data_IF_163817011326
#
_entry.id   IF_163817011326
#
_cell.length_a   1.000
_cell.length_b   1.000
_cell.length_c   1.000
_cell.angle_alpha   90.00
_cell.angle_beta   90.00
_cell.angle_gamma   90.00
#
_symmetry.space_group_name_H-M   'P 1'
#
loop_
_entity.id
_entity.type
_entity.pdbx_description
1 polymer ?
#
# COMPACT_ATOMS: atom_id res chain seq x y z
N UNK A 1 -2.01 13.37 -11.67
CA UNK A 1 -1.37 14.25 -10.83
C UNK A 1 -2.45 14.73 -9.56
N UNK A 2 -2.36 14.56 -8.68
CA UNK A 2 -3.54 15.02 -7.79
C UNK A 2 -2.32 16.30 -6.60
N UNK A 3 -3.20 17.35 -7.07
CA UNK A 3 -2.63 18.58 -6.15
C UNK A 3 -3.57 18.78 -5.02
N UNK A 4 -2.88 18.31 -4.02
CA UNK A 4 -3.65 18.82 -2.25
C UNK A 4 -2.66 20.33 -2.23
N UNK A 5 -3.81 20.80 -1.82
CA UNK A 5 -3.32 22.70 -1.44
C UNK A 5 -3.27 21.96 0.27
N UNK A 6 -2.72 22.54 0.71
CA UNK A 6 -2.50 22.77 1.89
C UNK A 6 -2.25 24.35 2.29
N UNK A 7 -3.72 24.75 3.55
CA UNK A 7 -3.21 25.92 4.00
C UNK A 7 -2.64 25.92 5.51
N UNK A 8 -1.26 26.39 5.27
CA UNK A 8 -0.41 26.63 6.29
C UNK A 8 -0.60 27.97 6.60
N UNK A 9 -1.10 27.92 8.61
CA UNK A 9 -1.18 29.31 9.12
C UNK A 9 -0.16 29.48 9.56
N UNK A 10 0.38 30.65 9.09
CA UNK A 10 1.75 31.33 9.84
C UNK A 10 1.50 32.10 11.07
N UNK A 11 1.80 31.69 12.32
CA UNK A 11 2.20 32.44 13.64
C UNK A 11 3.41 33.55 13.31
N UNK A 12 3.50 34.39 12.66
CA UNK A 12 4.53 35.17 12.37
C UNK A 12 5.36 35.87 13.36
N UNK A 13 6.57 34.71 13.47
CA UNK A 13 7.62 35.41 13.85
C UNK A 13 8.86 35.27 13.07
N UNK A 14 9.63 36.47 12.64
CA UNK A 14 10.58 36.61 11.90
C UNK A 14 11.93 35.92 11.94
N UNK A 15 12.23 34.59 11.40
CA UNK A 15 13.86 34.35 10.82
C UNK A 15 13.81 32.93 9.83
N UNK A 16 14.94 33.00 9.12
CA UNK A 16 15.14 32.03 8.05
C UNK A 16 14.40 30.10 8.51
N UNK A 17 14.16 29.73 7.59
CA UNK A 17 14.16 28.41 8.32
C UNK A 17 14.87 27.35 7.18
N UNK A 18 15.21 26.52 8.29
CA UNK A 18 16.33 25.41 7.54
C UNK A 18 15.66 24.28 7.96
N UNK A 19 15.35 23.53 6.68
CA UNK A 19 14.78 22.22 6.24
C UNK A 19 15.56 21.00 7.33
N UNK A 20 14.34 20.59 7.78
CA UNK A 20 14.68 19.01 8.46
C UNK A 20 13.60 18.06 7.96
N UNK A 21 13.97 17.07 7.14
CA UNK A 21 12.88 16.19 6.97
C UNK A 21 13.31 14.96 7.43
N UNK A 22 12.97 14.92 9.24
CA UNK A 22 13.63 13.47 9.90
C UNK A 22 12.67 12.33 9.19
N UNK A 23 13.71 11.49 8.11
CA UNK A 23 13.13 10.64 7.69
C UNK A 23 13.35 9.56 8.85
N UNK A 24 12.18 8.70 9.29
CA UNK A 24 12.00 7.59 10.71
C UNK A 24 13.15 6.48 9.79
N UNK A 25 13.88 5.85 9.83
CA UNK A 25 14.29 4.49 9.43
C UNK A 25 13.64 3.28 9.35
N UNK A 26 12.48 3.21 8.50
CA UNK A 26 11.84 1.90 7.94
C UNK A 26 12.82 1.69 6.59
N UNK A 27 13.38 0.98 6.22
CA UNK A 27 13.51 0.02 5.31
C UNK A 27 12.94 0.63 4.24
N UNK A 28 13.54 1.48 3.39
CA UNK A 28 12.66 1.77 1.72
C UNK A 28 12.50 -0.16 1.06
N UNK A 29 11.83 0.04 0.72
CA UNK A 29 11.39 -1.48 -0.80
C UNK A 29 12.67 -0.87 -1.05
N UNK A 30 13.50 -1.97 -1.66
CA UNK A 30 14.42 -2.06 -2.83
C UNK A 30 13.56 -2.28 -4.20
N UNK A 31 13.98 -1.87 -5.52
CA UNK A 31 13.09 -2.16 -6.89
C UNK A 31 13.21 -3.83 -7.01
N UNK A 32 12.03 -3.93 -7.37
CA UNK A 32 11.09 -5.41 -7.90
C UNK A 32 12.17 -6.25 -6.11
N UNK A 33 11.68 -5.87 -5.17
CA UNK A 33 11.72 -6.99 -4.35
C UNK A 33 10.08 -7.92 -4.34
N UNK A 34 10.60 -9.12 -4.17
CA UNK A 34 9.33 -10.08 -4.05
C UNK A 34 8.84 -10.17 -2.64
N UNK A 35 7.52 -10.31 -2.96
CA UNK A 35 6.52 -10.70 -1.87
C UNK A 35 5.55 -11.90 -2.40
N UNK A 36 5.23 -12.78 -1.35
CA UNK A 36 4.53 -14.17 -1.96
C UNK A 36 5.81 -15.07 -2.50
N UNK A 37 4.67 -15.97 -3.32
CA UNK A 37 5.58 -16.76 -4.33
C UNK A 37 6.61 -16.09 -5.45
N UNK A 38 8.21 -16.68 -5.20
CA UNK A 38 8.54 -16.34 -6.09
C UNK A 38 8.53 -17.00 -7.77
N UNK A 39 7.70 -17.85 -7.68
CA UNK A 39 7.88 -18.80 -9.05
C UNK A 39 6.26 -19.39 -8.65
N UNK A 40 4.86 -18.26 -8.93
CA UNK A 40 3.67 -18.45 -8.84
C UNK A 40 3.06 -19.37 -10.08
N UNK A 41 3.61 -19.80 -11.37
CA UNK A 41 3.27 -20.28 -12.21
C UNK A 41 3.93 -21.54 -12.03
N UNK A 42 4.19 -21.75 -11.48
CA UNK A 42 4.49 -23.57 -11.03
C UNK A 42 3.47 -24.21 -10.42
N UNK A 43 2.43 -23.57 -9.89
CA UNK A 43 1.45 -23.84 -9.14
C UNK A 43 -0.19 -24.11 -10.10
N UNK A 44 -0.22 -26.07 -10.70
CA UNK A 44 -1.15 -25.74 -11.45
C UNK A 44 -2.50 -27.03 -10.92
N UNK A 45 -2.43 -27.20 -9.77
CA UNK A 45 -2.80 -28.49 -9.21
C UNK A 45 -4.45 -28.39 -8.97
N UNK A 46 -4.80 -26.92 -8.36
CA UNK A 46 -6.36 -26.86 -8.17
C UNK A 46 -6.39 -25.00 -7.68
N UNK A 47 -8.53 -25.05 -7.69
CA UNK A 47 -8.79 -24.18 -7.40
C UNK A 47 -9.53 -23.96 -6.24
N UNK A 48 -9.77 -23.03 -5.30
CA UNK A 48 -10.76 -23.54 -4.28
C UNK A 48 -12.34 -23.27 -5.10
N UNK A 49 -13.32 -24.09 -4.46
CA UNK A 49 -14.46 -24.08 -5.32
C UNK A 49 -15.69 -22.84 -4.90
N UNK A 50 -15.34 -22.01 -3.60
CA UNK A 50 -16.16 -21.30 -2.78
C UNK A 50 -15.86 -19.83 -4.02
N UNK A 51 -17.22 -19.14 -3.67
CA UNK A 51 -17.32 -18.22 -4.47
C UNK A 51 -17.73 -16.79 -3.70
N UNK A 52 -17.53 -15.63 -3.99
CA UNK A 52 -17.66 -14.54 -3.33
C UNK A 52 -16.73 -14.39 -2.36
N UNK A 53 -15.70 -15.01 -2.01
CA UNK A 53 -14.94 -15.03 -1.47
C UNK A 53 -13.68 -14.01 -1.36
N UNK A 54 -12.88 -14.12 -0.12
CA UNK A 54 -11.71 -13.01 0.28
C UNK A 54 -10.58 -13.77 0.15
N UNK A 55 -9.61 -13.55 0.46
CA UNK A 55 -8.40 -15.02 1.08
C UNK A 55 -7.57 -13.41 1.40
N UNK A 56 -6.59 -14.18 2.75
CA UNK A 56 -5.19 -13.63 3.18
C UNK A 56 -4.25 -14.76 3.08
N UNK A 57 -3.43 -14.46 3.20
CA UNK A 57 -1.87 -15.53 3.26
C UNK A 57 -1.19 -14.82 4.50
N UNK A 58 -1.32 -15.09 5.50
CA UNK A 58 -0.86 -14.86 6.94
C UNK A 58 0.72 -15.61 7.48
N UNK A 59 1.34 -15.35 6.40
CA UNK A 59 2.78 -15.85 5.88
C UNK A 59 3.48 -15.03 6.01
N UNK A 60 5.12 -15.48 6.43
CA UNK A 60 5.98 -14.19 6.71
C UNK A 60 6.62 -14.07 4.88
N UNK A 61 6.46 -15.04 4.47
CA UNK A 61 6.83 -14.53 2.79
C UNK A 61 6.07 -13.57 2.09
N UNK A 62 4.64 -14.13 2.32
CA UNK A 62 3.59 -13.22 1.66
C UNK A 62 3.48 -11.80 2.94
N UNK A 63 4.20 -11.22 3.32
CA UNK A 63 4.08 -10.23 4.63
C UNK A 63 5.24 -9.51 3.75
N UNK A 64 4.75 -7.89 3.93
CA UNK A 64 5.66 -6.50 3.33
C UNK A 64 6.55 -6.29 4.04
N UNK A 65 7.88 -6.33 3.88
CA UNK A 65 9.25 -6.72 5.02
C UNK A 65 9.50 -4.97 4.81
N UNK A 66 9.56 -4.06 4.17
CA UNK A 66 10.02 -2.66 3.60
C UNK A 66 8.44 -1.61 3.72
N UNK A 67 8.83 -0.38 3.73
CA UNK A 67 7.63 -0.08 3.25
C UNK A 67 7.97 0.97 2.23
N UNK A 68 6.98 1.50 0.64
CA UNK A 68 7.21 1.42 -0.24
C UNK A 68 5.65 1.39 -0.63
N UNK A 69 5.95 0.65 -2.38
CA UNK A 69 4.46 0.56 -3.15
C UNK A 69 4.23 -0.60 -3.76
N UNK A 70 3.58 -1.24 -4.04
CA UNK A 70 3.06 -2.42 -4.75
C UNK A 70 3.30 -1.71 -6.37
N UNK A 71 4.13 -2.51 -7.01
CA UNK A 71 4.17 -1.65 -8.70
C UNK A 71 4.19 -3.16 -9.51
N UNK A 72 3.97 -4.58 -9.00
CA UNK A 72 3.58 -5.65 -10.20
C UNK A 72 2.78 -6.75 -9.00
N UNK A 73 2.54 -7.89 -9.86
CA UNK A 73 1.71 -8.74 -9.46
C UNK A 73 2.24 -10.10 -10.55
N UNK A 74 2.12 -11.26 -10.09
CA UNK A 74 2.44 -12.23 -10.66
C UNK A 74 1.26 -13.68 -9.96
N UNK A 75 0.73 -13.90 -11.13
CA UNK A 75 -0.21 -15.47 -10.52
C UNK A 75 -0.47 -16.37 -11.53
N UNK A 76 -0.46 -17.72 -11.39
CA UNK A 76 -1.10 -18.69 -12.00
C UNK A 76 -2.17 -18.87 -11.96
N UNK A 77 -2.77 -18.30 -13.15
CA UNK A 77 -4.77 -17.96 -13.09
C UNK A 77 -5.70 -19.39 -13.73
N UNK A 78 -6.78 -19.69 -13.35
CA UNK A 78 -7.05 -21.02 -13.86
C UNK A 78 -8.46 -20.65 -14.26
N UNK A 79 -8.80 -19.19 -14.50
CA UNK A 79 -10.32 -18.94 -14.97
C UNK A 79 -9.36 -17.47 -15.40
N UNK A 80 -10.80 -17.23 -16.24
CA UNK A 80 -10.42 -15.65 -16.57
C UNK A 80 -11.06 -14.69 -16.46
N UNK A 81 -12.03 -14.59 -14.77
CA UNK A 81 -12.62 -14.19 -13.99
C UNK A 81 -11.78 -12.85 -13.78
N UNK A 82 -12.78 -11.81 -13.31
CA UNK A 82 -11.76 -10.75 -12.86
C UNK A 82 -11.67 -10.81 -11.19
N UNK A 83 -10.44 -10.32 -10.66
CA UNK A 83 -9.63 -10.80 -9.47
C UNK A 83 -9.07 -9.42 -9.12
N UNK A 84 -9.35 -8.91 -8.05
CA UNK A 84 -8.99 -7.64 -7.13
C UNK A 84 -7.88 -8.35 -5.87
N UNK A 85 -6.72 -7.77 -6.98
CA UNK A 85 -5.66 -8.34 -5.76
C UNK A 85 -4.97 -7.08 -4.94
N UNK A 86 -4.94 -7.85 -3.79
CA UNK A 86 -5.65 -6.26 -2.68
C UNK A 86 -4.19 -6.35 -1.28
N UNK A 87 -4.31 -5.59 -0.69
CA UNK A 87 -3.33 -5.64 0.44
C UNK A 87 -3.89 -5.18 1.46
N UNK A 88 -3.70 -6.21 2.70
CA UNK A 88 -4.05 -5.99 3.97
C UNK A 88 -3.36 -5.19 5.21
N UNK A 89 -3.58 -4.50 6.11
CA UNK A 89 -2.75 -4.08 7.13
C UNK A 89 -3.66 -4.36 8.25
N UNK A 90 -2.50 -5.22 9.07
CA UNK A 90 -3.40 -5.84 10.63
C UNK A 90 -3.53 -4.54 11.62
N UNK A 91 -4.64 -4.31 12.02
CA UNK A 91 -4.90 -3.34 12.92
C UNK A 91 -4.85 -4.02 14.33
N UNK A 92 -4.94 -5.06 14.46
CA UNK A 92 -5.33 -5.91 15.38
C UNK A 92 -4.70 -7.35 15.66
N UNK A 93 -5.19 -8.38 16.78
CA UNK A 93 -4.46 -10.29 16.38
C UNK A 93 -5.98 -10.50 15.41
N UNK A 94 -7.33 -10.10 14.60
CA UNK A 94 -8.03 -10.78 13.80
C UNK A 94 -8.72 -9.54 12.92
N UNK A 95 -8.14 -7.88 12.85
CA UNK A 95 -8.88 -6.86 12.31
C UNK A 95 -7.64 -6.70 11.02
N UNK A 96 -8.55 -6.48 10.35
CA UNK A 96 -7.13 -6.11 9.22
C UNK A 96 -8.06 -4.78 8.13
N UNK A 97 -7.15 -4.04 7.61
CA UNK A 97 -8.08 -3.00 7.47
C UNK A 97 -7.36 -3.17 5.41
N UNK A 98 -8.20 -2.69 4.47
CA UNK A 98 -7.67 -2.94 3.02
C UNK A 98 -7.18 -1.50 2.87
N UNK A 99 -6.24 -1.72 2.47
CA UNK A 99 -4.89 -0.81 2.14
C UNK A 99 -5.40 0.09 0.61
N UNK A 100 -5.43 -1.06 -0.34
CA UNK A 100 -5.82 -0.61 -1.70
C UNK A 100 -5.60 -2.13 -2.05
N UNK A 101 -6.42 -1.93 -3.76
CA UNK A 101 -6.74 -3.58 -4.36
C UNK A 101 -5.86 -2.95 -5.88
N UNK A 102 -5.53 -3.70 -6.96
CA UNK A 102 -5.83 -3.52 -8.27
C UNK A 102 -6.72 -4.26 -8.55
N UNK A 103 -7.42 -4.15 -9.72
CA UNK A 103 -8.58 -4.90 -10.31
C UNK A 103 -8.42 -5.04 -11.53
N UNK A 104 -7.75 -6.69 -11.61
CA UNK A 104 -6.99 -7.21 -12.64
C UNK A 104 -8.22 -8.21 -13.75
N UNK A 105 -8.07 -8.70 -15.08
CA UNK A 105 -8.50 -10.14 -15.68
C UNK A 105 -7.71 -10.48 -16.53
N UNK A 106 -7.37 -11.85 -16.18
CA UNK A 106 -6.05 -12.41 -17.12
C UNK A 106 -6.60 -12.90 -18.39
N UNK A 107 -6.10 -12.39 -19.57
CA UNK A 107 -6.34 -13.00 -20.42
C UNK A 107 -6.21 -14.13 -21.29
N UNK A 108 -5.37 -15.06 -20.33
CA UNK A 108 -5.41 -16.34 -20.52
C UNK A 108 -5.10 -17.61 -19.39
N UNK A 109 -4.86 -18.75 -19.41
CA UNK A 109 -5.01 -19.81 -17.96
C UNK A 109 -3.32 -19.48 -18.40
N UNK A 110 -3.26 -19.87 -17.12
CA UNK A 110 -1.85 -20.34 -16.90
C UNK A 110 -1.01 -19.00 -16.04
N UNK A 111 0.36 -18.99 -16.58
CA UNK A 111 1.36 -17.76 -15.81
C UNK A 111 0.58 -16.70 -16.35
N UNK A 112 0.44 -15.50 -15.16
CA UNK A 112 -0.01 -13.82 -15.74
C UNK A 112 0.75 -13.04 -14.72
N UNK A 113 1.38 -11.95 -15.30
CA UNK A 113 1.25 -10.65 -15.19
C UNK A 113 0.70 -9.38 -15.15
N UNK A 114 1.13 -8.77 -14.11
CA UNK A 114 0.82 -7.49 -14.30
C UNK A 114 0.89 -6.57 -13.46
N UNK A 115 1.90 -5.66 -14.34
CA UNK A 115 2.66 -4.40 -14.09
C UNK A 115 1.49 -3.12 -13.69
N UNK A 116 1.09 -2.86 -12.91
CA UNK A 116 1.01 -1.84 -11.53
C UNK A 116 0.95 -0.32 -12.34
N UNK A 117 0.18 0.48 -12.87
CA UNK A 117 0.51 1.99 -13.30
C UNK A 117 0.74 2.42 -12.02
N UNK A 118 1.43 4.14 -12.76
CA UNK A 118 1.97 4.71 -11.48
C UNK A 118 1.09 5.49 -10.25
N UNK A 119 0.11 5.45 -11.06
CA UNK A 119 -1.77 6.20 -10.80
C UNK A 119 -1.98 4.85 -9.83
N UNK A 120 -1.55 3.64 -9.85
CA UNK A 120 -2.56 2.68 -9.25
C UNK A 120 -1.91 2.10 -8.25
N UNK A 121 -0.77 2.58 -8.06
CA UNK A 121 0.42 1.61 -7.01
C UNK A 121 -0.72 2.11 -5.44
N UNK A 122 -0.07 0.78 -4.89
CA UNK A 122 -0.57 0.95 -3.13
C UNK A 122 0.57 1.15 -2.27
N UNK A 123 0.51 2.20 -1.72
CA UNK A 123 1.16 2.06 -0.70
C UNK A 123 1.36 1.16 0.58
N UNK A 124 2.69 0.84 0.43
CA UNK A 124 2.72 -0.54 1.88
C UNK A 124 3.68 -0.05 2.75
N UNK A 125 3.23 -0.94 4.13
CA UNK A 125 4.51 -1.31 5.04
C UNK A 125 4.74 -1.85 5.70
N UNK A 126 6.16 -1.92 6.47
CA UNK A 126 6.45 -3.39 7.02
C UNK A 126 5.03 -3.92 7.53
N UNK A 127 4.62 -5.45 7.71
CA UNK A 127 4.00 -5.93 8.18
C UNK A 127 2.84 -6.17 7.20
N UNK A 128 2.04 -5.57 6.25
CA UNK A 128 0.87 -5.66 5.61
C UNK A 128 1.29 -6.87 4.41
N UNK A 129 -0.09 -7.58 4.11
CA UNK A 129 0.02 -8.98 3.78
C UNK A 129 -0.69 -8.82 2.58
N UNK A 130 -0.75 -9.67 1.76
CA UNK A 130 -1.37 -9.93 0.41
C UNK A 130 -2.39 -10.85 0.65
N UNK A 131 -3.37 -10.48 0.08
CA UNK A 131 -4.73 -10.65 -0.31
C UNK A 131 -5.20 -10.80 -1.42
N UNK A 132 -6.20 -11.61 -1.63
CA UNK A 132 -7.11 -11.30 -3.06
C UNK A 132 -8.98 -11.77 -3.00
N UNK A 133 -9.76 -11.15 -4.07
CA UNK A 133 -11.35 -11.54 -4.20
C UNK A 133 -11.69 -12.07 -5.27
N UNK A 134 -12.17 -12.64 -5.05
CA UNK A 134 -13.35 -13.09 -6.38
C UNK A 134 -14.74 -13.23 -6.13
N UNK A 135 -15.36 -12.02 -7.32
CA UNK A 135 -16.99 -12.55 -6.81
C UNK A 135 -17.48 -13.46 -6.99
N UNK A 136 -17.01 -14.33 -8.72
CA UNK A 136 -17.81 -15.77 -8.94
C UNK A 136 -16.53 -17.00 -8.27
N UNK A 137 -16.37 -17.67 -9.90
CA UNK A 137 -15.67 -18.77 -9.59
C UNK A 137 -13.77 -17.75 -9.18
N UNK A 138 -13.13 -18.53 -7.98
CA UNK A 138 -11.37 -18.42 -8.28
C UNK A 138 -10.81 -18.01 -9.29
N UNK A 139 -9.69 -17.37 -8.81
CA UNK A 139 -9.03 -17.82 -10.00
C UNK A 139 -7.26 -17.75 -9.98
N UNK A 140 -6.82 -17.56 -8.73
CA UNK A 140 -5.58 -18.28 -8.55
C UNK A 140 -5.42 -19.47 -7.75
N UNK A 141 -4.93 -20.36 -8.33
CA UNK A 141 -4.01 -22.02 -7.96
C UNK A 141 -3.55 -21.73 -6.41
N UNK A 142 -4.09 -23.15 -6.26
CA UNK A 142 -2.74 -23.21 -5.31
C UNK A 142 -2.19 -24.71 -5.52
N UNK A 143 -0.94 -25.04 -4.82
CA UNK A 143 -0.85 -26.29 -4.73
C UNK A 143 -0.65 -27.11 -3.45
N UNK A 144 -1.32 -28.12 -2.60
CA UNK A 144 -1.67 -28.48 -1.67
C UNK A 144 0.37 -29.29 -1.53
N UNK A 145 0.85 -29.42 -0.44
CA UNK A 145 2.37 -29.53 -0.16
C UNK A 145 2.98 -29.21 0.49
N UNK A 146 2.67 -27.82 0.93
CA UNK A 146 3.47 -27.57 1.44
C UNK A 146 4.16 -28.05 2.78
N UNK A 147 5.35 -28.05 3.37
CA UNK A 147 5.70 -29.08 4.25
C UNK A 147 5.80 -28.24 5.32
N UNK A 148 5.38 -27.13 4.76
CA UNK A 148 5.44 -25.33 6.06
C UNK A 148 3.54 -25.07 6.06
N UNK A 149 2.85 -25.41 7.10
CA UNK A 149 2.03 -24.96 7.29
C UNK A 149 1.78 -23.01 7.51
N UNK A 150 1.33 -23.02 5.80
CA UNK A 150 0.95 -21.26 5.61
C UNK A 150 -0.60 -21.39 6.27
N UNK A 151 -0.56 -20.42 6.67
CA UNK A 151 -1.79 -19.76 7.43
C UNK A 151 -2.85 -18.48 6.55
N UNK A 152 -3.63 -19.53 6.23
CA UNK A 152 -4.53 -18.66 5.03
C UNK A 152 -5.67 -18.46 5.81
N UNK A 153 -6.55 -17.04 5.74
CA UNK A 153 -7.60 -16.69 6.07
C UNK A 153 -8.51 -16.93 4.67
N UNK A 154 -9.79 -17.47 5.11
CA UNK A 154 -10.52 -16.86 4.15
C UNK A 154 -12.14 -16.73 4.70
N UNK A 155 -12.77 -15.71 3.92
CA UNK A 155 -13.85 -15.08 4.67
C UNK A 155 -14.68 -15.39 3.18
N UNK A 156 -16.45 -15.51 3.38
CA UNK A 156 -17.21 -15.68 1.92
C UNK A 156 -18.41 -15.07 2.30
N UNK A 157 -18.70 -14.65 1.41
CA UNK A 157 -20.67 -13.78 1.45
C UNK A 157 -20.23 -12.06 1.02
N UNK A 158 -18.49 -12.25 1.26
CA UNK A 158 -19.01 -10.49 0.59
C UNK A 158 -18.75 -10.62 -1.15
N UNK A 159 -19.46 -9.55 -1.59
CA UNK A 159 -19.93 -8.96 -2.64
C UNK A 159 -19.02 -8.00 -3.29
N UNK A 160 -18.62 -6.81 -2.20
CA UNK A 160 -17.65 -6.00 -2.63
C UNK A 160 -16.76 -5.32 -1.70
N UNK A 161 -15.92 -4.30 -2.02
CA UNK A 161 -14.42 -3.87 -1.21
C UNK A 161 -14.53 -2.66 -1.73
N UNK A 162 -13.71 -1.89 -0.57
CA UNK A 162 -13.38 0.18 -0.84
C UNK A 162 -12.19 -0.16 -0.02
N UNK A 163 -11.54 0.74 -0.51
CA UNK A 163 -10.09 0.63 0.08
C UNK A 163 -10.39 1.50 1.59
N UNK A 164 -9.94 1.27 2.76
CA UNK A 164 -10.32 1.51 4.13
C UNK A 164 -11.26 0.45 4.58
N UNK A 165 -12.04 -0.46 4.38
CA UNK A 165 -13.04 -1.89 4.77
C UNK A 165 -12.08 -2.09 5.69
N UNK A 166 -12.61 -2.52 6.72
CA UNK A 166 -12.18 -3.19 7.69
C UNK A 166 -12.98 -4.58 8.18
N UNK A 167 -12.06 -5.99 7.84
CA UNK A 167 -12.71 -6.91 8.42
C UNK A 167 -12.19 -7.34 9.44
N UNK A 168 -13.42 -7.91 10.75
CA UNK A 168 -12.66 -8.78 11.57
C UNK A 168 -12.53 -10.27 11.12
N UNK A 169 -11.90 -11.06 11.28
CA UNK A 169 -11.57 -12.08 10.71
C UNK A 169 -11.78 -13.37 12.04
N UNK A 170 -12.03 -13.09 12.75
CA UNK A 170 -12.27 -14.03 14.36
C UNK A 170 -13.37 -14.98 13.43
N UNK A 171 -14.25 -14.78 13.09
CA UNK A 171 -15.34 -15.76 12.39
C UNK A 171 -15.09 -16.79 10.97
N UNK A 172 -13.61 -16.29 10.73
CA UNK A 172 -13.10 -16.50 9.52
C UNK A 172 -13.40 -18.28 9.06
N UNK A 173 -14.65 -18.56 8.35
CA UNK A 173 -15.21 -19.47 8.51
C UNK A 173 -14.25 -21.29 7.95
N UNK A 174 -13.14 -20.69 7.66
CA UNK A 174 -12.18 -21.80 7.41
C UNK A 174 -10.04 -21.31 7.66
N UNK A 175 -9.54 -21.43 8.61
CA UNK A 175 -8.94 -21.24 8.36
C UNK A 175 -7.99 -22.36 7.37
N UNK A 176 -7.34 -21.94 6.34
CA UNK A 176 -7.10 -22.89 5.14
C UNK A 176 -5.61 -23.32 5.77
N UNK A 177 -4.86 -24.62 6.58
CA UNK A 177 -3.87 -24.95 6.83
C UNK A 177 -3.24 -25.83 4.71
N UNK A 178 -1.82 -25.89 5.03
CA UNK A 178 -1.72 -26.51 3.65
C UNK A 178 -2.07 -25.69 2.25
N UNK A 179 -2.57 -24.84 1.90
CA UNK A 179 -2.43 -24.40 0.64
C UNK A 179 -1.24 -23.19 0.72
N UNK A 180 -0.57 -23.26 -0.59
CA UNK A 180 -0.04 -22.35 -1.25
C UNK A 180 -0.10 -21.60 -2.43
N UNK A 181 -0.90 -20.86 -2.02
CA UNK A 181 -1.41 -19.76 -3.45
C UNK A 181 -0.61 -19.64 -4.33
N UNK A 182 -0.51 -19.38 -5.57
CA UNK A 182 0.13 -18.99 -6.62
C UNK A 182 0.01 -17.57 -7.09
N UNK A 183 0.24 -16.91 -5.73
CA UNK A 183 0.42 -15.19 -5.84
C UNK A 183 1.70 -14.79 -5.41
N UNK A 184 2.34 -13.83 -6.63
CA UNK A 184 3.38 -13.29 -5.95
C UNK A 184 3.25 -11.58 -5.91
N UNK A 185 3.70 -10.73 -5.41
CA UNK A 185 3.97 -9.21 -6.04
C UNK A 185 5.44 -8.96 -5.55
N UNK A 186 5.73 -7.62 -6.42
CA UNK A 186 6.93 -7.23 -6.08
C UNK A 186 6.64 -5.29 -5.87
N UNK A 187 7.47 -5.28 -5.04
CA UNK A 187 7.40 -3.64 -4.19
C UNK A 187 8.92 -2.73 -5.00
N UNK A 188 8.24 -1.56 -5.33
CA UNK A 188 9.25 -0.89 -5.30
C UNK A 188 9.34 0.79 -4.58
N UNK A 189 10.23 0.75 -4.61
CA UNK A 189 10.63 2.50 -3.43
C UNK A 189 9.03 3.12 -3.93
N UNK A 190 8.52 4.05 -2.76
CA UNK A 190 7.40 4.77 -3.26
C UNK A 190 8.25 5.73 -3.46
N UNK A 191 7.51 7.02 -4.58
CA UNK A 191 8.05 8.24 -4.87
C UNK A 191 8.21 8.85 -3.48
N UNK A 192 9.39 9.88 -3.73
CA UNK A 192 9.46 10.81 -2.93
C UNK A 192 9.27 12.01 -2.96
N UNK A 193 8.07 12.73 -1.95
CA UNK A 193 7.12 13.84 -2.24
C UNK A 193 8.16 15.30 -2.47
N UNK A 194 7.76 15.72 -3.68
CA UNK A 194 8.59 17.14 -3.41
C UNK A 194 8.12 18.47 -3.24
N UNK A 195 8.56 19.25 -2.31
CA UNK A 195 7.85 20.61 -2.27
C UNK A 195 8.04 21.33 -3.20
N UNK A 196 6.67 22.08 -4.01
CA UNK A 196 6.55 22.79 -5.09
C UNK A 196 7.45 24.63 -4.65
N UNK A 197 8.02 24.70 -3.63
CA UNK A 197 8.85 25.75 -3.42
C UNK A 197 10.00 25.41 -3.77
N UNK A 198 11.11 26.54 -4.89
CA UNK A 198 12.38 26.31 -5.60
C UNK A 198 13.33 25.88 -3.65
N UNK A 199 14.89 25.96 -4.20
CA UNK A 199 15.52 25.61 -3.39
C UNK A 199 15.99 26.54 -1.50
N UNK A 200 15.07 28.22 -2.73
CA UNK A 200 15.58 28.78 -1.55
C UNK A 200 14.61 29.72 -1.65
N UNK A 201 13.56 29.88 -0.65
CA UNK A 201 12.23 31.09 -0.60
C UNK A 201 12.91 32.32 0.05
N UNK A 202 12.89 33.62 -0.23
CA UNK A 202 13.11 34.80 0.97
C UNK A 202 11.37 35.48 0.68
N UNK A 203 11.19 36.09 1.88
CA UNK A 203 10.03 36.70 2.14
C UNK A 203 10.18 37.28 3.22
N UNK A 204 9.52 38.84 2.73
CA UNK A 204 9.78 40.04 3.68
C UNK A 204 8.36 39.81 4.11
N UNK A 205 8.02 40.37 5.87
CA UNK A 205 6.98 40.44 6.35
C UNK A 205 6.55 41.74 6.91
N UNK A 206 5.55 42.35 6.63
CA UNK A 206 5.42 43.84 7.49
C UNK A 206 5.38 43.63 8.91
N UNK A 207 6.19 44.29 9.96
CA UNK A 207 5.75 44.35 11.28
C UNK A 207 4.41 44.32 11.48
N UNK A 208 3.88 45.30 11.08
CA UNK A 208 1.92 45.74 11.00
C UNK A 208 1.06 44.29 10.60
N UNK A 209 1.63 43.04 10.20
CA UNK A 209 1.15 41.77 9.64
C UNK A 209 -0.15 41.35 10.79
N UNK A 210 -0.98 41.00 10.73
CA UNK A 210 -1.74 40.79 12.04
C UNK A 210 -2.18 39.27 11.99
N UNK A 211 -2.27 39.19 13.10
CA UNK A 211 -1.98 37.56 13.98
C UNK A 211 -2.63 36.52 12.94
N UNK A 212 -2.71 35.41 12.08
CA UNK A 212 -3.20 34.41 11.53
C UNK A 212 -3.43 34.85 9.76
N UNK A 213 -2.25 35.57 8.98
CA UNK A 213 -2.27 36.11 7.95
C UNK A 213 -1.32 34.93 7.45
N UNK A 214 -2.20 34.18 6.45
CA UNK A 214 -1.09 33.24 5.42
C UNK A 214 -0.67 34.17 4.82
N UNK A 215 0.96 33.53 5.52
CA UNK A 215 2.18 34.53 4.62
C UNK A 215 2.61 33.80 3.36
N UNK A 216 2.81 32.03 3.45
CA UNK A 216 2.75 31.24 2.31
C UNK A 216 1.81 30.41 2.08
N UNK A 217 1.79 29.55 1.30
CA UNK A 217 1.05 28.41 0.96
C UNK A 217 2.03 27.46 0.32
N UNK A 218 1.97 26.08 0.96
CA UNK A 218 2.92 25.26 -0.24
C UNK A 218 2.39 24.19 -0.40
N UNK A 219 2.35 23.69 -1.72
CA UNK A 219 2.10 22.47 -2.19
C UNK A 219 3.02 21.58 -2.08
N UNK A 220 2.74 19.98 -1.78
CA UNK A 220 3.24 19.22 -1.76
C UNK A 220 3.05 18.02 -3.33
N UNK A 221 3.56 17.88 -4.43
CA UNK A 221 3.36 17.18 -5.31
C UNK A 221 4.05 15.90 -5.00
N UNK A 222 3.26 14.60 -4.90
CA UNK A 222 3.81 13.15 -4.89
C UNK A 222 2.61 12.18 -5.75
N UNK A 223 3.58 11.92 -6.54
CA UNK A 223 2.68 10.95 -7.65
C UNK A 223 2.01 9.13 -7.21
N UNK A 224 2.50 9.09 -5.96
CA UNK A 224 1.68 8.21 -4.60
C UNK A 224 0.55 8.93 -4.48
N UNK A 225 -0.28 8.41 -4.50
CA UNK A 225 -2.23 8.89 -4.51
C UNK A 225 -2.54 8.58 -2.66
N UNK A 226 -1.89 7.46 -2.27
CA UNK A 226 -2.29 7.34 -1.09
C UNK A 226 -1.71 7.75 0.41
N UNK A 227 -0.50 8.55 0.46
CA UNK A 227 0.49 8.70 0.81
C UNK A 227 0.17 10.02 1.89
N UNK A 228 0.08 9.88 3.37
CA UNK A 228 -0.40 10.82 4.13
C UNK A 228 1.03 11.61 4.16
N UNK A 229 1.01 12.80 3.68
CA UNK A 229 2.42 14.08 3.71
C UNK A 229 2.17 14.88 5.44
N UNK A 230 3.14 14.53 6.04
CA UNK A 230 3.36 15.80 7.32
C UNK A 230 4.32 16.48 6.71
N UNK A 231 4.03 17.94 7.11
CA UNK A 231 4.90 18.86 7.16
C UNK A 231 5.34 19.75 8.28
N UNK A 232 6.72 19.37 8.78
CA UNK A 232 6.88 19.90 9.82
C UNK A 232 7.74 21.33 9.73
N UNK A 233 7.90 22.50 10.67
CA UNK A 233 8.65 23.73 10.24
C UNK A 233 9.88 23.28 11.55
N UNK A 234 10.96 24.12 10.88
CA UNK A 234 11.89 23.74 11.91
C UNK A 234 12.53 25.09 11.70
N UNK A 235 12.74 26.38 13.27
CA UNK A 235 13.35 27.47 13.05
C UNK A 235 14.76 27.06 13.61
N UNK A 236 16.27 27.17 12.65
CA UNK A 236 17.60 27.24 13.38
C UNK A 236 17.93 27.90 14.05
N UNK A 237 16.90 29.35 13.95
CA UNK A 237 17.28 30.46 14.67
C UNK A 237 17.40 30.44 16.30
N UNK A 238 18.24 30.22 17.22
CA UNK A 238 18.49 30.14 18.55
C UNK A 238 18.05 32.01 19.38
N UNK A 239 17.74 32.47 18.28
CA UNK A 239 18.04 34.40 18.54
C UNK A 239 16.83 34.82 19.84
N UNK A 240 17.43 34.66 21.11
CA UNK A 240 16.53 34.79 22.25
C UNK A 240 15.52 36.41 21.95
N UNK A 241 14.31 36.51 22.16
CA UNK A 241 13.59 37.32 22.12
C UNK A 241 14.23 38.71 23.12
#
# INVERSE_FOLDING_TARGET
MDFINFVVLFIVLVNKFTRVLTYDHVTTCAVSSTIGESVPYDFTDELDTSTGAVYMVEDENFQVKCCGVISYWEINARSLATIYLQIWRRLSSNSYELVGFNTVTPTDVGHFEYSVPISERISVKHGDYIGWFTAGTEVISYNEHSSYPIMNRKFTGQTSFTVGDILDWTTSRNTITNRQYAIGAQTASGDTPTLSIGTNYEMTIDESTVVGTVILTLSVVDDDVSDIHTVNVFSTDNGYF
#
